data_IF_723052223327
#
_entry.id   IF_723052223327
#
_cell.length_a   1.000
_cell.length_b   1.000
_cell.length_c   1.000
_cell.angle_alpha   90.00
_cell.angle_beta   90.00
_cell.angle_gamma   90.00
#
_symmetry.space_group_name_H-M   'P 1'
#
loop_
_entity.id
_entity.type
_entity.pdbx_description
1 polymer ?
#
# COMPACT_ATOMS: atom_id res chain seq x y z
N UNK A 1 44.80 45.83 -6.16
CA UNK A 1 43.78 44.63 -6.61
C UNK A 1 44.74 43.58 -6.15
N UNK A 2 46.20 43.64 -6.34
CA UNK A 2 47.50 43.02 -5.78
C UNK A 2 47.13 42.31 -4.47
N UNK A 3 46.82 43.48 -3.33
CA UNK A 3 47.10 42.65 -2.17
C UNK A 3 45.99 41.87 -1.40
N UNK A 4 44.57 42.06 -1.96
CA UNK A 4 43.78 41.42 -1.72
C UNK A 4 44.01 40.22 -2.17
N UNK A 5 44.34 39.85 -2.95
CA UNK A 5 45.11 38.49 -3.69
C UNK A 5 45.51 37.85 -2.92
N UNK A 6 46.69 38.14 -3.00
CA UNK A 6 47.50 38.18 -1.99
C UNK A 6 47.45 37.16 -0.77
N UNK A 7 46.69 38.53 -0.21
CA UNK A 7 46.25 37.67 1.49
C UNK A 7 44.95 36.80 1.12
N UNK A 8 44.35 36.47 0.31
CA UNK A 8 43.37 35.26 -0.07
C UNK A 8 44.41 34.16 -0.56
N UNK A 9 45.53 34.12 -1.32
CA UNK A 9 46.18 33.54 -1.30
C UNK A 9 47.43 32.21 -0.39
N UNK A 10 47.59 33.77 0.61
CA UNK A 10 48.06 33.32 1.91
C UNK A 10 47.19 32.37 2.45
N UNK A 11 46.42 32.91 2.56
CA UNK A 11 44.89 32.42 3.82
C UNK A 11 44.29 30.81 3.18
N UNK A 12 44.57 30.88 1.29
CA UNK A 12 44.24 29.75 1.65
C UNK A 12 45.29 28.81 1.53
N UNK A 13 46.44 28.75 1.27
CA UNK A 13 47.42 27.78 1.32
C UNK A 13 47.75 27.71 3.03
N UNK A 14 47.75 28.54 3.84
CA UNK A 14 47.44 28.27 5.05
C UNK A 14 46.46 27.10 5.79
N UNK A 15 45.19 27.19 5.35
CA UNK A 15 44.59 26.46 5.62
C UNK A 15 44.76 24.81 4.91
N UNK A 16 45.06 24.73 3.67
CA UNK A 16 45.61 23.37 3.10
C UNK A 16 46.64 23.03 3.65
N UNK A 17 47.54 23.60 4.52
CA UNK A 17 48.76 23.15 4.87
C UNK A 17 47.92 22.62 6.42
N UNK A 18 47.13 23.43 6.82
CA UNK A 18 46.88 22.80 8.20
C UNK A 18 45.67 21.06 8.17
N UNK A 19 45.32 21.32 6.98
CA UNK A 19 44.72 20.46 6.55
C UNK A 19 45.19 18.98 5.94
N UNK A 20 46.09 19.53 5.35
CA UNK A 20 47.31 17.93 5.27
C UNK A 20 48.37 18.32 6.51
N UNK A 21 48.26 18.55 7.28
CA UNK A 21 48.95 18.16 8.63
C UNK A 21 47.91 17.15 9.71
N UNK A 22 46.77 17.60 9.77
CA UNK A 22 45.81 16.74 10.23
C UNK A 22 45.72 15.54 9.51
N UNK A 23 46.03 15.57 8.13
CA UNK A 23 45.98 14.16 7.91
C UNK A 23 46.78 12.95 7.49
N UNK A 24 47.83 13.69 8.17
CA UNK A 24 49.09 13.01 8.43
C UNK A 24 49.48 12.48 9.77
N UNK A 25 48.15 12.88 10.45
CA UNK A 25 48.45 12.28 11.96
C UNK A 25 47.21 12.72 12.54
N UNK A 26 45.99 12.08 12.24
CA UNK A 26 44.55 11.74 12.35
C UNK A 26 44.32 11.66 14.30
N UNK A 27 44.85 10.33 14.29
CA UNK A 27 44.64 9.97 16.12
C UNK A 27 44.53 11.36 17.30
N UNK A 28 45.69 12.06 16.67
CA UNK A 28 45.65 12.97 17.79
C UNK A 28 44.46 14.38 18.01
N UNK A 29 44.08 14.46 16.97
CA UNK A 29 42.43 15.04 16.73
C UNK A 29 41.38 14.82 17.06
N UNK A 30 40.76 14.86 17.75
CA UNK A 30 39.27 14.09 18.04
C UNK A 30 38.14 14.30 17.06
N UNK A 31 36.53 13.74 17.45
CA UNK A 31 35.40 13.89 16.57
C UNK A 31 35.44 15.65 16.20
N UNK A 32 35.35 15.88 17.08
CA UNK A 32 34.54 17.33 17.22
C UNK A 32 35.68 18.58 16.32
N UNK A 33 37.03 17.68 16.13
CA UNK A 33 37.82 18.53 15.21
C UNK A 33 37.78 18.30 13.67
N UNK A 34 36.96 17.03 13.31
CA UNK A 34 36.44 16.21 12.01
C UNK A 34 35.24 17.24 11.42
N UNK A 35 34.69 17.18 12.12
CA UNK A 35 33.22 18.38 11.85
C UNK A 35 33.95 19.64 11.33
N UNK A 36 34.93 20.59 12.53
CA UNK A 36 34.99 21.93 12.07
C UNK A 36 36.10 21.62 10.91
N UNK A 37 37.25 20.61 10.50
CA UNK A 37 37.22 20.77 9.00
C UNK A 37 36.60 21.00 8.30
N UNK A 38 35.73 20.13 8.00
CA UNK A 38 34.69 20.13 6.85
C UNK A 38 33.96 21.49 6.46
N UNK A 39 33.73 22.21 7.45
CA UNK A 39 32.85 23.19 7.73
C UNK A 39 33.77 24.33 6.85
N UNK A 40 35.39 24.32 7.59
CA UNK A 40 36.50 24.91 7.33
C UNK A 40 36.87 24.81 5.77
N UNK A 41 36.74 23.54 5.16
CA UNK A 41 37.21 23.43 3.87
C UNK A 41 35.82 23.80 2.69
N UNK A 42 34.79 23.76 3.01
CA UNK A 42 33.69 23.82 2.54
C UNK A 42 33.31 25.82 2.35
N UNK A 43 33.61 26.35 3.27
CA UNK A 43 33.94 27.62 3.30
C UNK A 43 35.55 28.37 2.57
N UNK A 44 36.47 27.69 2.64
CA UNK A 44 37.28 27.72 1.63
C UNK A 44 37.16 27.28 -0.01
N UNK A 45 36.03 26.29 -0.30
CA UNK A 45 35.83 26.06 -1.52
C UNK A 45 34.57 27.09 -1.97
N UNK A 46 33.99 28.04 -1.04
CA UNK A 46 32.69 29.25 -1.32
C UNK A 46 33.81 30.27 -1.99
N UNK A 47 34.19 30.64 -0.98
CA UNK A 47 35.34 31.74 -1.14
C UNK A 47 36.08 31.49 -2.50
N UNK A 48 37.00 30.27 -2.48
CA UNK A 48 37.77 29.71 -4.11
C UNK A 48 36.86 30.38 -5.18
N UNK A 49 35.72 29.44 -5.44
CA UNK A 49 34.73 29.21 -6.36
C UNK A 49 34.26 31.26 -6.90
N UNK A 50 34.05 31.85 -5.68
CA UNK A 50 33.64 32.99 -5.35
C UNK A 50 34.82 34.17 -6.37
N UNK A 51 36.03 33.64 -5.95
CA UNK A 51 37.66 34.56 -6.48
C UNK A 51 38.09 34.05 -7.92
N UNK A 52 38.00 32.61 -8.05
CA UNK A 52 37.67 31.83 -9.70
C UNK A 52 36.80 32.35 -10.30
N UNK A 53 36.10 32.92 -10.07
CA UNK A 53 34.80 33.55 -10.82
C UNK A 53 34.96 34.87 -11.52
N UNK A 54 36.38 35.69 -10.57
CA UNK A 54 37.01 37.01 -10.79
C UNK A 54 38.12 37.42 -11.44
N UNK A 55 38.80 36.01 -11.43
CA UNK A 55 40.44 36.13 -12.09
C UNK A 55 40.55 34.77 -13.01
N UNK A 56 41.06 35.36 -13.90
CA UNK A 56 41.80 34.10 -15.06
C UNK A 56 42.54 33.03 -14.28
N UNK A 57 42.35 32.19 -13.35
CA UNK A 57 43.27 31.32 -12.31
C UNK A 57 43.51 29.65 -12.53
N UNK A 58 44.68 29.43 -12.56
CA UNK A 58 44.49 27.86 -13.01
C UNK A 58 44.20 27.08 -12.39
N UNK A 59 43.16 26.22 -13.53
CA UNK A 59 42.70 25.22 -13.37
C UNK A 59 42.67 23.90 -12.26
N UNK A 60 44.40 23.41 -11.85
CA UNK A 60 44.77 22.82 -11.19
C UNK A 60 44.14 22.88 -9.96
N UNK A 61 44.50 23.77 -9.25
CA UNK A 61 44.26 23.63 -7.90
C UNK A 61 42.59 23.88 -7.57
N UNK A 62 41.88 24.12 -8.55
CA UNK A 62 40.41 23.80 -8.53
C UNK A 62 40.39 22.18 -8.41
N UNK A 63 40.77 21.57 -9.26
CA UNK A 63 40.85 20.07 -9.36
C UNK A 63 41.06 19.22 -8.04
N UNK A 64 42.32 19.92 -7.72
CA UNK A 64 42.88 19.54 -6.90
C UNK A 64 42.05 19.09 -5.29
N UNK A 65 41.50 20.55 -5.67
CA UNK A 65 40.88 20.47 -4.00
C UNK A 65 39.20 20.22 -4.15
N UNK A 66 38.93 19.74 -5.09
CA UNK A 66 37.92 18.99 -6.06
C UNK A 66 37.67 17.40 -5.66
N UNK A 67 39.24 17.17 -5.84
CA UNK A 67 39.58 15.95 -5.73
C UNK A 67 39.88 15.37 -4.06
N UNK A 68 40.33 15.84 -3.30
CA UNK A 68 39.99 15.48 -1.87
C UNK A 68 39.20 15.94 -1.09
N UNK A 69 38.55 17.26 -1.67
CA UNK A 69 36.89 16.84 -1.00
C UNK A 69 35.89 16.18 -1.42
N UNK A 70 36.08 15.21 -2.18
CA UNK A 70 35.02 13.87 -2.81
C UNK A 70 36.17 13.04 -2.25
N UNK A 71 37.40 12.96 -1.93
CA UNK A 71 37.80 11.34 -1.10
C UNK A 71 37.87 11.95 0.29
N UNK A 72 36.98 13.26 1.10
CA UNK A 72 36.88 13.47 2.47
C UNK A 72 35.22 12.97 2.36
N UNK A 73 34.49 13.43 1.58
CA UNK A 73 33.41 12.84 1.66
C UNK A 73 32.80 11.22 1.39
N UNK A 74 33.89 10.48 0.79
CA UNK A 74 34.27 9.22 0.74
C UNK A 74 34.40 7.85 2.01
N UNK A 75 35.03 8.91 2.75
CA UNK A 75 35.92 8.80 3.81
C UNK A 75 34.60 8.84 5.27
N UNK A 76 34.01 9.61 4.84
CA UNK A 76 33.24 9.74 5.83
C UNK A 76 31.88 9.03 5.63
N UNK A 77 31.30 8.73 4.52
CA UNK A 77 30.21 7.82 4.39
C UNK A 77 30.87 6.31 4.75
N UNK A 78 32.31 6.20 4.37
CA UNK A 78 31.89 4.83 5.14
C UNK A 78 32.54 4.79 6.50
N UNK A 79 32.78 6.08 7.39
CA UNK A 79 32.60 5.78 8.49
C UNK A 79 31.29 5.70 9.36
N UNK A 80 30.11 6.60 8.28
CA UNK A 80 28.82 6.47 8.84
C UNK A 80 28.22 5.47 9.09
N UNK A 81 29.14 4.35 8.14
CA UNK A 81 28.63 2.53 8.83
C UNK A 81 29.19 2.42 9.74
N UNK A 82 28.43 2.51 10.83
CA UNK A 82 28.84 1.52 11.97
C UNK A 82 28.69 0.65 11.84
N UNK A 83 29.87 -0.12 12.12
CA UNK A 83 29.76 -1.25 11.86
C UNK A 83 29.27 -2.05 13.24
N UNK A 84 28.11 -2.08 13.83
CA UNK A 84 27.48 -2.77 14.53
C UNK A 84 27.69 -4.30 14.56
N UNK A 85 28.28 -4.90 15.08
CA UNK A 85 28.15 -6.08 15.07
C UNK A 85 26.28 -6.78 14.82
N UNK A 86 26.25 -7.77 14.11
CA UNK A 86 24.70 -8.24 13.83
C UNK A 86 24.20 -7.80 12.52
N UNK A 87 23.22 -8.49 12.15
CA UNK A 87 22.09 -8.42 11.61
C UNK A 87 21.94 -6.71 11.10
N UNK A 88 21.94 -5.72 9.94
CA UNK A 88 21.12 -4.71 10.24
C UNK A 88 20.06 -4.03 10.69
N UNK A 89 20.26 -2.98 11.31
CA UNK A 89 18.93 -2.81 12.67
C UNK A 89 17.02 -2.39 11.01
N UNK A 90 16.53 -3.12 11.37
CA UNK A 90 15.22 -2.47 10.54
C UNK A 90 14.56 -0.87 10.80
N UNK A 91 15.45 -0.18 9.90
CA UNK A 91 14.88 1.24 10.66
C UNK A 91 13.34 1.37 10.34
N UNK A 92 12.33 1.45 11.12
CA UNK A 92 11.35 1.89 11.19
C UNK A 92 11.13 2.86 11.26
N UNK A 93 10.43 3.93 11.05
CA UNK A 93 10.07 5.64 11.73
C UNK A 93 8.87 5.28 12.42
N UNK A 94 9.25 6.08 13.50
CA UNK A 94 8.37 6.46 14.35
C UNK A 94 7.18 6.96 13.99
N UNK A 95 6.77 7.90 13.14
CA UNK A 95 5.53 8.15 12.94
C UNK A 95 5.13 7.63 12.25
N UNK A 96 5.52 6.72 10.94
CA UNK A 96 4.90 6.21 9.70
C UNK A 96 4.68 5.11 10.72
N UNK A 97 5.18 3.96 12.04
CA UNK A 97 4.62 3.15 12.82
C UNK A 97 3.36 3.60 13.83
N UNK A 98 3.45 5.03 14.41
CA UNK A 98 2.67 5.46 14.98
C UNK A 98 1.23 5.59 13.95
N UNK A 99 1.33 5.97 13.26
CA UNK A 99 0.28 6.41 11.90
C UNK A 99 -0.67 5.19 11.67
N UNK A 100 0.42 3.94 11.09
CA UNK A 100 -0.21 2.52 10.97
C UNK A 100 -0.61 1.90 12.43
N UNK A 101 -0.53 1.80 13.66
CA UNK A 101 -1.23 1.64 14.49
C UNK A 101 -2.44 2.84 14.93
N UNK A 102 -2.74 3.73 14.49
CA UNK A 102 -3.45 4.73 14.47
C UNK A 102 -4.79 4.25 13.63
N UNK A 103 -3.85 4.11 12.24
CA UNK A 103 -5.20 3.64 11.30
C UNK A 103 -5.63 1.90 11.67
N UNK A 104 -5.46 1.30 12.82
CA UNK A 104 -5.85 0.33 13.22
C UNK A 104 -5.23 -1.22 12.36
N UNK A 105 -4.20 -0.94 12.03
CA UNK A 105 -3.46 -2.05 11.71
C UNK A 105 -2.96 -2.92 12.68
N UNK A 106 -3.34 -4.24 12.23
CA UNK A 106 -2.48 -5.00 13.48
C UNK A 106 -1.22 -5.11 13.34
N UNK A 107 -0.45 -6.04 14.32
CA UNK A 107 0.90 -6.08 14.34
C UNK A 107 1.16 -6.99 12.98
N UNK A 108 0.45 -7.95 12.78
CA UNK A 108 0.62 -8.91 11.71
C UNK A 108 0.81 -8.28 10.22
N UNK A 109 -0.10 -7.02 9.65
CA UNK A 109 -0.26 -6.29 9.02
C UNK A 109 0.64 -5.62 8.88
N UNK A 110 1.14 -4.75 9.79
CA UNK A 110 1.99 -3.93 10.24
C UNK A 110 3.29 -5.08 9.95
N UNK A 111 4.14 -6.01 10.48
CA UNK A 111 5.54 -6.94 10.17
C UNK A 111 5.41 -7.14 8.34
N UNK A 112 3.91 -7.22 7.70
CA UNK A 112 4.01 -8.14 6.39
C UNK A 112 4.62 -6.18 5.51
N UNK A 113 3.79 -4.94 5.81
CA UNK A 113 4.38 -4.29 4.94
C UNK A 113 6.35 -3.49 5.28
N UNK A 114 6.21 -3.97 6.29
CA UNK A 114 7.93 -3.48 6.35
C UNK A 114 8.36 -4.80 6.69
N UNK A 115 7.87 -5.66 6.04
CA UNK A 115 8.77 -7.10 5.79
C UNK A 115 9.72 -7.55 6.75
N UNK A 116 9.33 -7.57 7.46
CA UNK A 116 10.01 -7.67 9.38
C UNK A 116 8.95 -8.60 9.85
N UNK A 117 10.03 -9.23 10.83
CA UNK A 117 9.25 -10.17 11.96
C UNK A 117 8.05 -9.62 13.19
N UNK A 118 6.74 -10.05 13.35
CA UNK A 118 5.89 -9.17 14.47
C UNK A 118 6.78 -8.74 15.78
N UNK A 119 7.68 -9.76 16.09
CA UNK A 119 8.68 -9.81 17.38
C UNK A 119 9.53 -7.83 17.42
N UNK A 120 9.70 -7.63 15.63
CA UNK A 120 10.44 -6.59 15.54
C UNK A 120 9.66 -4.89 15.61
N UNK A 121 8.00 -5.30 14.93
CA UNK A 121 7.16 -4.36 15.10
C UNK A 121 7.03 -4.11 17.05
N UNK A 122 6.64 -5.27 17.77
CA UNK A 122 5.91 -5.30 19.00
C UNK A 122 7.14 -4.55 19.91
N UNK A 123 8.87 -4.77 19.75
CA UNK A 123 10.17 -4.43 20.38
C UNK A 123 10.09 -2.67 20.30
N UNK A 124 9.50 -2.46 18.66
CA UNK A 124 9.73 -0.88 18.42
C UNK A 124 8.62 -0.19 19.10
N UNK A 125 7.04 -0.26 18.95
CA UNK A 125 5.74 -0.06 19.55
C UNK A 125 6.74 -0.10 20.84
N UNK A 126 7.33 -0.72 21.82
CA UNK A 126 7.99 -1.11 23.24
C UNK A 126 8.72 0.50 22.90
N UNK A 127 9.73 0.46 22.58
CA UNK A 127 10.75 1.54 22.43
C UNK A 127 10.22 2.61 22.14
N UNK A 128 9.11 2.95 21.20
CA UNK A 128 8.66 4.41 21.25
C UNK A 128 7.48 4.36 21.90
N UNK A 129 6.76 3.49 23.07
CA UNK A 129 6.18 3.76 23.88
C UNK A 129 4.68 4.07 23.27
N UNK A 130 4.56 3.38 21.65
CA UNK A 130 2.72 3.05 21.12
C UNK A 130 2.33 2.06 21.66
N UNK A 131 1.31 1.86 22.28
CA UNK A 131 0.37 1.33 22.38
C UNK A 131 -0.55 0.90 21.26
N UNK A 132 -1.15 -0.26 21.19
CA UNK A 132 -2.34 -0.53 20.93
C UNK A 132 -3.27 -0.07 21.36
N UNK A 133 -4.74 0.45 20.20
CA UNK A 133 -5.74 1.18 20.80
C UNK A 133 -6.74 0.62 22.05
N UNK A 134 -6.00 1.18 23.13
CA UNK A 134 -6.74 0.78 24.34
C UNK A 134 -8.36 1.06 24.36
N UNK A 135 -9.51 0.17 24.77
CA UNK A 135 -10.71 0.30 24.35
C UNK A 135 -10.76 1.71 25.40
N UNK A 136 -11.26 2.66 24.80
CA UNK A 136 -12.16 3.97 25.34
C UNK A 136 -12.74 3.90 26.57
N UNK A 137 -12.61 4.35 27.94
CA UNK A 137 -13.64 3.93 28.78
C UNK A 137 -14.77 4.97 28.37
N UNK A 138 -15.77 4.53 28.08
CA UNK A 138 -17.00 5.01 27.87
C UNK A 138 -18.20 4.10 28.72
N UNK A 139 -19.03 5.20 30.03
CA UNK A 139 -20.32 4.37 30.00
C UNK A 139 -21.29 4.15 28.68
N UNK A 140 -22.24 2.98 29.14
CA UNK A 140 -23.01 2.09 28.13
C UNK A 140 -23.67 3.73 27.57
N UNK A 141 -24.24 3.98 28.94
CA UNK A 141 -25.26 5.44 28.75
C UNK A 141 -24.64 6.46 27.23
N UNK A 142 -23.65 6.60 27.30
CA UNK A 142 -22.77 7.87 26.93
C UNK A 142 -22.93 6.94 25.61
N UNK A 143 -22.26 5.89 25.39
CA UNK A 143 -22.25 5.23 24.05
C UNK A 143 -23.44 5.18 23.15
N UNK A 144 -24.44 4.89 24.01
CA UNK A 144 -26.27 5.07 23.18
C UNK A 144 -26.42 6.13 23.07
N UNK A 145 -26.35 6.95 23.70
CA UNK A 145 -26.17 8.36 23.16
C UNK A 145 -25.36 8.81 21.46
N UNK A 146 -24.50 8.68 21.45
CA UNK A 146 -23.81 8.77 20.56
C UNK A 146 -23.76 7.39 19.10
N UNK A 147 -24.52 6.44 19.44
CA UNK A 147 -24.94 5.57 18.62
C UNK A 147 -26.53 6.18 18.34
N UNK A 148 -27.32 6.70 19.26
CA UNK A 148 -28.15 7.50 18.34
C UNK A 148 -28.12 8.29 17.57
N UNK A 149 -27.41 9.16 17.84
CA UNK A 149 -27.00 10.25 16.91
C UNK A 149 -27.01 9.66 15.35
N UNK A 150 -25.74 8.78 15.23
CA UNK A 150 -25.16 8.05 14.18
C UNK A 150 -26.68 7.35 13.27
N UNK A 151 -27.47 6.01 14.08
CA UNK A 151 -28.58 5.92 13.62
C UNK A 151 -29.19 6.64 13.19
N UNK A 152 -29.62 7.98 13.74
CA UNK A 152 -30.59 9.35 13.14
C UNK A 152 -30.47 9.86 11.88
N UNK A 153 -28.89 9.82 11.69
CA UNK A 153 -28.20 10.16 10.25
C UNK A 153 -28.25 8.94 9.32
N UNK A 154 -27.81 7.66 9.89
CA UNK A 154 -28.04 6.48 9.01
C UNK A 154 -28.70 5.55 9.46
N UNK A 155 -30.33 5.49 9.36
CA UNK A 155 -31.48 4.99 9.44
C UNK A 155 -30.85 3.38 8.96
N UNK A 156 -29.73 2.86 7.97
CA UNK A 156 -29.35 1.84 7.43
C UNK A 156 -28.08 1.12 8.59
N UNK A 157 -27.60 1.95 9.26
CA UNK A 157 -26.21 1.82 9.81
C UNK A 157 -26.42 0.26 10.71
N UNK A 158 -25.13 -0.52 10.01
CA UNK A 158 -24.93 -1.76 10.45
C UNK A 158 -24.28 -1.63 11.61
N UNK A 159 -23.24 -2.55 12.77
CA UNK A 159 -22.37 -2.46 13.47
C UNK A 159 -20.86 -2.01 12.51
N UNK A 160 -20.41 -2.96 11.81
CA UNK A 160 -19.51 -2.29 10.74
C UNK A 160 -19.74 -0.87 10.66
N UNK A 161 -20.66 -0.56 10.31
CA UNK A 161 -20.23 1.53 10.29
C UNK A 161 -20.61 2.47 11.17
N UNK A 162 -21.06 1.45 12.55
CA UNK A 162 -21.08 2.18 13.77
C UNK A 162 -19.30 2.19 14.09
N UNK A 163 -18.88 1.28 14.17
CA UNK A 163 -17.66 0.80 14.46
C UNK A 163 -16.77 1.76 13.93
N UNK A 164 -17.33 1.96 12.50
CA UNK A 164 -15.89 2.38 11.60
C UNK A 164 -16.27 4.69 11.99
N UNK A 165 -17.47 4.59 12.19
CA UNK A 165 -17.62 5.83 12.81
C UNK A 165 -17.46 7.10 14.01
N UNK A 166 -17.45 5.71 15.26
CA UNK A 166 -16.90 5.23 16.44
C UNK A 166 -14.86 5.63 16.03
N UNK A 167 -14.82 4.58 15.52
CA UNK A 167 -13.17 4.76 15.13
C UNK A 167 -12.85 6.11 14.54
N UNK A 168 -13.48 6.42 13.53
CA UNK A 168 -13.20 7.85 13.01
C UNK A 168 -13.08 9.29 13.83
N UNK A 169 -14.12 9.18 14.70
CA UNK A 169 -14.00 9.82 16.38
C UNK A 169 -12.79 9.64 17.04
N UNK A 170 -12.01 8.50 16.87
CA UNK A 170 -11.19 8.39 17.98
C UNK A 170 -11.78 7.28 19.11
N UNK A 171 -12.91 7.15 19.36
CA UNK A 171 -13.52 6.01 19.99
C UNK A 171 -13.42 5.03 19.75
N UNK A 172 -12.41 3.58 20.70
CA UNK A 172 -12.63 2.77 20.15
C UNK A 172 -13.08 1.17 21.41
N UNK A 173 -14.07 0.85 20.99
CA UNK A 173 -14.87 0.20 21.89
C UNK A 173 -14.72 -1.21 21.76
N UNK A 174 -15.24 -2.45 22.34
CA UNK A 174 -15.55 -3.51 22.00
C UNK A 174 -16.34 -4.07 21.45
N UNK A 175 -16.25 -4.68 20.49
CA UNK A 175 -17.29 -5.22 19.30
C UNK A 175 -18.89 -5.68 20.29
N UNK A 176 -18.71 -6.50 20.95
CA UNK A 176 -19.58 -6.77 21.94
C UNK A 176 -20.62 -5.65 22.76
N UNK A 177 -19.99 -4.75 22.93
CA UNK A 177 -20.45 -3.44 23.81
C UNK A 177 -21.22 -2.37 22.80
N UNK A 178 -20.78 -2.23 21.85
CA UNK A 178 -21.56 -1.61 20.09
C UNK A 178 -22.49 -2.18 19.90
N UNK A 179 -22.52 -4.30 19.77
CA UNK A 179 -23.74 -4.68 19.32
C UNK A 179 -24.54 -4.44 20.66
N UNK A 180 -24.52 -4.21 21.45
CA UNK A 180 -25.57 -4.18 22.49
C UNK A 180 -26.16 -3.09 22.88
N UNK A 181 -25.03 -1.68 22.65
CA UNK A 181 -25.64 -0.57 22.33
C UNK A 181 -26.26 -0.55 21.05
N UNK A 182 -26.13 -0.89 19.80
CA UNK A 182 -27.32 -0.55 18.99
C UNK A 182 -28.50 -1.70 19.03
N UNK A 183 -27.99 -2.53 20.16
CA UNK A 183 -30.05 -3.39 20.43
C UNK A 183 -31.12 -3.16 21.34
N UNK A 184 -29.89 -1.84 22.15
CA UNK A 184 -31.00 -1.28 22.80
C UNK A 184 -31.37 0.46 21.75
N UNK A 185 -30.59 0.84 21.12
CA UNK A 185 -30.68 2.14 20.51
C UNK A 185 -31.90 1.90 19.01
N UNK A 186 -31.63 0.68 18.22
CA UNK A 186 -32.32 0.12 17.13
C UNK A 186 -32.36 -0.89 17.12
N UNK A 187 -33.55 -1.98 18.32
CA UNK A 187 -33.53 -2.90 18.28
C UNK A 187 -34.63 -3.34 16.68
N UNK A 188 -35.27 -2.66 16.28
CA UNK A 188 -35.71 -2.44 15.29
C UNK A 188 -35.14 -3.10 13.50
N UNK A 189 -34.20 -2.44 13.82
CA UNK A 189 -33.32 -2.34 12.37
C UNK A 189 -32.03 -3.32 12.39
N UNK A 190 -32.05 -4.14 13.60
CA UNK A 190 -31.05 -4.91 14.29
C UNK A 190 -31.56 -6.29 13.57
N UNK A 191 -33.68 -6.35 13.97
CA UNK A 191 -34.01 -7.41 13.87
C UNK A 191 -34.20 -7.67 11.75
N UNK A 192 -34.47 -6.46 11.49
CA UNK A 192 -34.60 -6.43 9.89
C UNK A 192 -33.56 -6.77 9.31
N UNK A 193 -32.09 -6.53 9.71
CA UNK A 193 -31.38 -6.89 9.39
C UNK A 193 -30.68 -8.54 9.51
N UNK A 194 -31.32 -9.12 10.40
CA UNK A 194 -31.27 -10.36 10.74
C UNK A 194 -32.18 -11.25 9.91
N UNK A 195 -33.00 -11.12 9.49
CA UNK A 195 -34.57 -10.84 8.16
C UNK A 195 -33.54 -11.43 6.78
N UNK A 196 -32.75 -10.59 6.51
CA UNK A 196 -32.24 -10.72 5.33
C UNK A 196 -31.14 -11.43 4.90
N UNK A 197 -30.75 -12.34 5.89
CA UNK A 197 -30.18 -13.55 5.42
C UNK A 197 -30.28 -14.38 4.57
N UNK A 198 -29.65 -14.23 3.37
CA UNK A 198 -30.03 -14.98 1.99
C UNK A 198 -30.32 -16.87 2.58
N UNK A 199 -31.15 -16.81 2.00
CA UNK A 199 -31.22 -18.48 2.20
C UNK A 199 -30.43 -19.24 1.28
N UNK A 200 -29.49 -20.12 1.69
CA UNK A 200 -28.64 -20.39 1.04
C UNK A 200 -29.38 -21.99 0.25
N UNK A 201 -29.86 -21.49 -0.73
CA UNK A 201 -30.39 -22.90 -1.22
C UNK A 201 -29.68 -23.80 -1.85
N UNK A 202 -30.65 -25.04 -1.17
CA UNK A 202 -29.27 -26.16 -1.64
C UNK A 202 -29.20 -25.98 -3.18
N UNK A 203 -27.90 -25.95 -3.99
CA UNK A 203 -27.94 -25.68 -5.33
C UNK A 203 -27.44 -26.89 -5.74
N UNK A 204 -28.16 -27.90 -6.79
CA UNK A 204 -28.32 -29.08 -7.56
C UNK A 204 -28.42 -29.03 -8.75
N UNK A 205 -27.71 -29.80 -9.79
CA UNK A 205 -27.83 -29.90 -11.33
C UNK A 205 -27.90 -31.38 -11.84
N UNK A 206 -28.09 -31.74 -12.23
CA UNK A 206 -29.20 -33.22 -12.58
C UNK A 206 -27.45 -33.93 -12.84
N UNK A 207 -26.96 -33.44 -13.45
CA UNK A 207 -25.98 -34.02 -14.56
C UNK A 207 -24.77 -32.81 -14.71
N UNK A 208 -23.62 -33.35 -15.37
CA UNK A 208 -22.79 -32.32 -15.86
C UNK A 208 -23.08 -32.46 -17.33
N UNK A 209 -22.58 -31.16 -18.06
CA UNK A 209 -23.33 -30.33 -18.81
C UNK A 209 -24.73 -29.89 -19.40
N UNK A 210 -25.62 -30.24 -18.09
CA UNK A 210 -26.79 -29.80 -17.83
C UNK A 210 -27.40 -28.21 -17.44
N UNK A 211 -26.47 -27.46 -17.32
CA UNK A 211 -26.32 -25.99 -16.85
C UNK A 211 -25.34 -25.15 -17.15
N UNK A 212 -24.57 -24.61 -18.03
CA UNK A 212 -23.69 -24.00 -17.70
C UNK A 212 -24.15 -22.09 -16.95
N UNK A 213 -23.27 -21.92 -16.04
CA UNK A 213 -23.30 -20.63 -15.70
C UNK A 213 -22.41 -19.62 -17.01
N UNK A 214 -23.07 -18.40 -17.14
CA UNK A 214 -21.77 -17.50 -17.81
C UNK A 214 -21.76 -16.25 -16.81
N UNK A 215 -20.78 -15.40 -16.52
CA UNK A 215 -20.97 -14.43 -16.11
C UNK A 215 -19.59 -13.27 -17.11
N UNK A 216 -19.60 -12.30 -16.57
CA UNK A 216 -18.51 -11.51 -16.77
C UNK A 216 -18.17 -10.51 -15.46
N UNK A 217 -16.22 -10.11 -15.64
CA UNK A 217 -15.84 -9.72 -14.51
C UNK A 217 -15.94 -8.19 -14.95
N UNK A 218 -16.18 -7.26 -14.24
CA UNK A 218 -15.58 -6.13 -14.71
C UNK A 218 -15.06 -5.28 -13.99
N UNK A 219 -14.49 -5.75 -12.94
CA UNK A 219 -13.39 -4.91 -11.97
C UNK A 219 -12.07 -4.11 -12.39
N UNK A 220 -11.68 -4.77 -13.57
CA UNK A 220 -10.84 -4.43 -14.37
C UNK A 220 -11.01 -3.46 -15.58
N UNK A 221 -12.13 -3.17 -15.90
CA UNK A 221 -12.78 -2.35 -17.13
C UNK A 221 -12.30 -0.84 -17.32
N UNK A 222 -11.66 -0.20 -15.77
CA UNK A 222 -10.68 0.90 -16.29
C UNK A 222 -10.06 0.94 -16.81
N UNK A 223 -9.15 -0.53 -17.01
CA UNK A 223 -8.28 -0.59 -17.83
C UNK A 223 -8.57 -1.53 -19.20
N UNK A 224 -9.65 -1.40 -19.84
CA UNK A 224 -10.00 -1.81 -20.63
C UNK A 224 -10.52 -2.89 -20.62
N UNK A 225 -10.42 -4.04 -19.71
CA UNK A 225 -9.97 -5.31 -19.75
C UNK A 225 -11.38 -6.14 -18.99
N UNK A 226 -12.17 -7.23 -19.70
CA UNK A 226 -13.19 -7.90 -19.30
C UNK A 226 -12.94 -9.45 -19.02
N UNK A 227 -13.17 -10.03 -18.03
CA UNK A 227 -12.72 -11.51 -17.88
C UNK A 227 -14.51 -12.16 -18.12
N UNK A 228 -14.74 -13.07 -19.25
CA UNK A 228 -15.80 -13.33 -19.46
C UNK A 228 -15.77 -14.76 -19.36
N UNK A 229 -16.47 -15.73 -18.22
CA UNK A 229 -16.48 -17.21 -17.92
C UNK A 229 -17.54 -17.83 -18.12
N UNK A 230 -17.23 -19.27 -18.05
CA UNK A 230 -18.24 -20.34 -18.29
C UNK A 230 -18.10 -21.10 -17.41
N UNK A 231 -19.35 -21.50 -16.65
CA UNK A 231 -18.38 -22.58 -15.71
C UNK A 231 -19.96 -23.73 -15.14
N UNK A 232 -19.70 -25.04 -15.86
CA UNK A 232 -20.75 -26.22 -15.39
C UNK A 232 -21.26 -26.31 -14.24
N UNK A 233 -22.45 -26.26 -13.88
CA UNK A 233 -23.19 -26.34 -12.50
C UNK A 233 -23.26 -27.65 -11.83
N UNK A 234 -22.49 -28.26 -12.31
CA UNK A 234 -22.45 -29.79 -11.58
C UNK A 234 -20.94 -30.67 -11.59
N UNK A 235 -20.44 -30.30 -12.69
CA UNK A 235 -18.72 -30.90 -12.27
C UNK A 235 -18.01 -29.67 -11.91
N UNK A 236 -18.41 -28.34 -11.88
CA UNK A 236 -17.48 -27.52 -11.56
C UNK A 236 -16.14 -26.57 -12.30
N UNK A 237 -16.53 -27.59 -13.47
CA UNK A 237 -15.48 -27.80 -14.53
C UNK A 237 -15.82 -26.00 -15.27
N UNK A 238 -14.43 -25.29 -15.61
CA UNK A 238 -14.35 -24.17 -16.39
C UNK A 238 -15.15 -24.12 -17.75
N UNK A 239 -15.74 -24.20 -18.50
CA UNK A 239 -15.67 -24.40 -19.86
C UNK A 239 -15.06 -23.38 -20.50
N UNK A 240 -15.22 -22.12 -20.30
CA UNK A 240 -14.63 -20.64 -20.62
C UNK A 240 -13.91 -19.75 -19.93
N UNK A 241 -12.70 -19.35 -19.78
CA UNK A 241 -12.39 -18.53 -19.32
C UNK A 241 -11.37 -17.30 -20.27
N UNK A 242 -12.13 -16.22 -20.50
CA UNK A 242 -11.02 -15.50 -21.94
C UNK A 242 -10.92 -13.92 -21.33
N UNK A 243 -10.23 -13.38 -21.39
CA UNK A 243 -10.04 -11.79 -21.30
C UNK A 243 -10.28 -11.13 -22.35
N UNK A 244 -11.06 -10.22 -22.80
CA UNK A 244 -11.46 -9.45 -23.71
C UNK A 244 -11.10 -8.03 -23.31
N UNK A 245 -10.97 -7.09 -24.59
CA UNK A 245 -10.75 -5.46 -24.42
C UNK A 245 -12.28 -4.91 -24.74
N UNK A 246 -13.52 -5.46 -24.46
CA UNK A 246 -14.36 -5.19 -24.75
C UNK A 246 -16.02 -5.85 -23.96
N UNK A 247 -16.91 -5.98 -24.32
CA UNK A 247 -18.08 -6.82 -23.39
C UNK A 247 -19.26 -6.97 -25.02
N UNK A 248 -18.89 -6.97 -25.86
CA UNK A 248 -19.62 -7.06 -27.09
C UNK A 248 -20.31 -8.47 -26.89
N UNK A 249 -21.37 -8.93 -27.67
CA UNK A 249 -22.05 -10.26 -27.31
C UNK A 249 -21.57 -11.00 -28.58
N UNK A 250 -21.23 -10.71 -29.38
CA UNK A 250 -19.82 -11.36 -30.52
C UNK A 250 -19.13 -12.37 -29.95
N UNK A 251 -18.47 -11.29 -29.07
CA UNK A 251 -16.99 -11.68 -28.32
C UNK A 251 -17.28 -12.47 -27.26
N UNK A 252 -18.38 -12.89 -26.25
CA UNK A 252 -18.96 -13.69 -25.40
C UNK A 252 -19.40 -15.02 -26.09
N UNK A 253 -20.13 -14.56 -27.30
CA UNK A 253 -20.64 -15.94 -28.21
C UNK A 253 -19.10 -16.48 -28.49
N UNK A 254 -18.55 -15.87 -29.24
CA UNK A 254 -17.09 -16.72 -29.93
C UNK A 254 -16.45 -17.60 -28.39
N UNK A 255 -16.66 -17.06 -27.36
CA UNK A 255 -15.56 -17.64 -26.41
C UNK A 255 -16.91 -19.29 -25.85
N UNK A 256 -18.10 -18.75 -25.79
CA UNK A 256 -18.96 -19.65 -25.29
C UNK A 256 -18.68 -21.16 -26.76
N UNK A 257 -19.05 -20.47 -27.75
CA UNK A 257 -18.58 -21.60 -28.90
C UNK A 257 -17.63 -22.61 -28.81
N UNK A 258 -16.05 -21.63 -28.43
CA UNK A 258 -14.83 -22.81 -28.06
C UNK A 258 -15.38 -23.79 -27.03
N UNK A 259 -15.98 -23.16 -25.92
CA UNK A 259 -16.22 -24.35 -25.22
C UNK A 259 -17.38 -25.42 -25.60
N UNK A 260 -18.06 -24.61 -26.30
CA UNK A 260 -18.92 -26.26 -26.96
C UNK A 260 -18.34 -26.82 -27.70
N UNK A 261 -17.18 -26.29 -28.85
CA UNK A 261 -16.53 -26.97 -29.20
C UNK A 261 -15.70 -27.96 -28.74
N UNK A 262 -15.21 -27.83 -27.29
CA UNK A 262 -14.64 -28.71 -26.40
C UNK A 262 -15.32 -29.65 -25.45
N UNK A 263 -16.61 -29.24 -25.10
CA UNK A 263 -17.15 -29.89 -24.03
C UNK A 263 -18.62 -30.33 -24.41
N UNK A 264 -18.85 -29.46 -25.54
CA UNK A 264 -20.34 -30.13 -26.46
C UNK A 264 -21.42 -28.98 -25.82
N UNK A 265 -22.13 -29.12 -26.82
CA UNK A 265 -23.09 -27.87 -26.13
C UNK A 265 -24.19 -28.00 -24.70
N UNK A 266 -24.17 -27.24 -24.03
CA UNK A 266 -25.18 -27.37 -22.77
C UNK A 266 -26.61 -27.41 -22.79
N UNK A 267 -27.11 -28.23 -22.19
CA UNK A 267 -29.12 -28.39 -22.20
C UNK A 267 -29.06 -26.71 -21.97
N UNK A 268 -28.97 -26.27 -20.97
CA UNK A 268 -29.15 -24.88 -20.57
C UNK A 268 -28.12 -24.42 -20.53
N UNK A 269 -28.20 -22.55 -20.28
CA UNK A 269 -27.28 -21.39 -20.00
C UNK A 269 -27.92 -21.15 -18.47
N UNK A 270 -27.39 -20.61 -17.74
CA UNK A 270 -28.06 -19.56 -16.96
C UNK A 270 -27.00 -18.18 -16.88
N UNK A 271 -27.36 -17.36 -17.29
CA UNK A 271 -27.02 -16.06 -17.11
C UNK A 271 -27.86 -14.71 -17.02
N UNK A 272 -27.02 -13.47 -16.65
CA UNK A 272 -27.60 -12.40 -15.97
C UNK A 272 -28.45 -11.82 -17.61
N UNK A 273 -28.93 -10.55 -16.94
CA UNK A 273 -29.56 -9.85 -18.39
C UNK A 273 -28.85 -9.05 -19.11
N UNK A 274 -27.90 -9.27 -19.10
CA UNK A 274 -26.82 -8.18 -19.98
C UNK A 274 -26.71 -7.93 -21.43
N UNK A 275 -26.48 -6.81 -22.18
CA UNK A 275 -26.43 -7.04 -23.31
C UNK A 275 -25.56 -7.90 -24.02
N UNK A 276 -24.76 -8.05 -23.35
CA UNK A 276 -23.47 -9.28 -24.09
C UNK A 276 -23.51 -10.60 -24.16
N UNK A 277 -24.76 -10.90 -23.72
CA UNK A 277 -25.28 -11.81 -23.26
C UNK A 277 -26.71 -12.93 -24.51
N UNK A 278 -26.67 -11.61 -24.87
CA UNK A 278 -28.02 -11.54 -26.56
C UNK A 278 -27.51 -12.68 -26.89
N UNK A 279 -25.86 -12.63 -27.76
CA UNK A 279 -25.70 -13.56 -28.66
C UNK A 279 -25.39 -14.79 -28.46
N UNK A 280 -25.47 -15.40 -27.41
CA UNK A 280 -25.38 -16.44 -26.92
C UNK A 280 -26.69 -16.80 -26.71
N UNK A 281 -27.56 -16.03 -26.00
CA UNK A 281 -28.93 -16.51 -25.62
C UNK A 281 -29.64 -16.90 -26.76
N UNK A 282 -29.40 -16.23 -28.03
CA UNK A 282 -30.20 -16.52 -29.23
C UNK A 282 -29.70 -17.56 -30.11
N UNK A 283 -28.33 -17.63 -29.85
CA UNK A 283 -27.90 -19.09 -30.33
C UNK A 283 -28.59 -20.77 -29.80
N UNK A 284 -28.46 -20.44 -28.20
CA UNK A 284 -29.05 -21.17 -27.41
C UNK A 284 -30.99 -21.64 -28.22
N UNK A 285 -31.18 -20.69 -28.27
CA UNK A 285 -32.66 -20.88 -28.83
C UNK A 285 -32.71 -20.66 -30.23
N UNK A 286 -31.47 -20.97 -31.42
CA UNK A 286 -32.20 -21.22 -32.45
C UNK A 286 -31.36 -22.51 -32.70
N UNK A 287 -30.52 -23.33 -31.91
CA UNK A 287 -30.14 -24.45 -31.99
C UNK A 287 -30.68 -25.48 -32.59
N UNK A 288 -30.36 -26.25 -33.25
CA UNK A 288 -31.05 -27.70 -33.95
C UNK A 288 -31.69 -28.34 -33.12
N UNK A 289 -30.38 -28.62 -31.89
CA UNK A 289 -30.21 -30.03 -31.04
C UNK A 289 -31.15 -29.34 -29.80
N UNK A 290 -31.94 -28.03 -29.91
CA UNK A 290 -32.68 -27.58 -28.43
C UNK A 290 -33.93 -28.51 -28.75
N UNK A 291 -34.24 -29.81 -27.49
CA UNK A 291 -35.07 -30.54 -27.34
C UNK A 291 -36.60 -29.62 -27.68
N UNK A 292 -37.42 -30.05 -27.86
CA UNK A 292 -38.95 -29.26 -28.10
C UNK A 292 -38.86 -29.31 -26.84
N UNK A 293 -39.39 -28.10 -26.27
CA UNK A 293 -39.86 -27.23 -25.42
C UNK A 293 -39.44 -27.46 -24.02
N UNK A 294 -38.84 -27.22 -23.06
CA UNK A 294 -39.03 -27.17 -21.93
C UNK A 294 -38.96 -25.63 -20.93
#
# INVERSE_FOLDING_TARGET
>A
MDDIENVVFDLVKETVQEVLQYYSMPEAYGEEYSINLIDVIQQVLEVYVLINGCIDGDDEVLNTLKTLAQAMINEEESKIVIRRKGRPEILIDKDQLRYLVEQGFSVKHISLMFNCSRRTIERRMAEFEISLHKYSLLSDDYLDGITREIVALFPRCGENLLIGRLRSSGIVIQRERVRESLRRVDPTGVMARCRGRLHRRQYSVPSANALWHIDGYHKLIRWGYVIHGGIDGFSRLITFLNVSTNNLSNTVLHHFLKGVEEFGLPLRIRTDRGGENVAVASYMMNHPSRGPDS
#
